data_IF_199083599010
#
_entry.id   IF_199083599010
#
_cell.length_a   1.000
_cell.length_b   1.000
_cell.length_c   1.000
_cell.angle_alpha   90.00
_cell.angle_beta   90.00
_cell.angle_gamma   90.00
#
_symmetry.space_group_name_H-M   'P 1'
#
loop_
_entity.id
_entity.type
_entity.pdbx_description
1 polymer ?
#
# COMPACT_ATOMS: atom_id res chain seq x y z
N UNK A 1 12.44 -12.64 4.17
CA UNK A 1 11.49 -13.56 3.51
C UNK A 1 11.15 -12.81 2.67
N UNK A 2 11.24 -14.13 1.46
CA UNK A 2 10.10 -13.49 0.04
C UNK A 2 8.84 -13.66 0.53
N UNK A 3 8.17 -12.46 0.20
CA UNK A 3 6.79 -12.29 0.32
C UNK A 3 5.77 -13.30 0.47
N UNK A 4 4.96 -13.41 1.42
CA UNK A 4 3.94 -14.71 1.25
C UNK A 4 3.30 -14.43 0.30
N UNK A 5 2.82 -15.55 0.15
CA UNK A 5 2.02 -16.03 -1.54
C UNK A 5 0.52 -14.93 -1.18
N UNK A 6 0.15 -14.85 -0.35
CA UNK A 6 -0.97 -13.82 -0.14
C UNK A 6 -0.75 -12.49 -0.47
N UNK A 7 0.44 -12.31 -0.47
CA UNK A 7 0.71 -10.58 -0.27
C UNK A 7 0.51 -10.50 -1.95
N UNK A 8 1.43 -11.56 -2.66
CA UNK A 8 1.46 -11.22 -4.12
C UNK A 8 0.42 -11.26 -5.27
N UNK A 9 -0.43 -12.73 -4.35
CA UNK A 9 -2.02 -12.77 -4.79
C UNK A 9 -2.91 -11.55 -4.70
N UNK A 10 -2.72 -10.80 -3.53
CA UNK A 10 -3.62 -9.54 -3.54
C UNK A 10 -3.03 -8.54 -4.49
N UNK A 11 -2.07 -8.56 -4.93
CA UNK A 11 -0.91 -7.32 -6.02
C UNK A 11 -1.82 -7.96 -6.96
N UNK A 12 -1.74 -8.82 -7.54
CA UNK A 12 -2.30 -9.23 -8.52
C UNK A 12 -3.78 -8.67 -9.15
N UNK A 13 -4.32 -8.99 -8.06
CA UNK A 13 -5.82 -8.57 -8.21
C UNK A 13 -6.21 -7.20 -8.21
N UNK A 14 -4.97 -6.33 -7.27
CA UNK A 14 -5.40 -4.88 -7.59
C UNK A 14 -4.76 -4.30 -8.24
N UNK A 15 -3.80 -4.79 -9.14
CA UNK A 15 -3.35 -4.37 -10.13
C UNK A 15 -3.79 -3.80 -11.58
N UNK A 16 -4.97 -4.82 -11.84
CA UNK A 16 -6.32 -4.16 -12.78
C UNK A 16 -6.40 -2.81 -12.87
N UNK A 17 -6.44 -1.86 -11.35
CA UNK A 17 -7.18 -1.21 -10.80
C UNK A 17 -6.25 0.54 -11.39
N UNK A 18 -4.86 -0.12 -11.05
CA UNK A 18 -3.89 1.16 -11.43
C UNK A 18 -4.61 2.08 -12.97
N UNK A 19 -4.10 3.08 -12.52
CA UNK A 19 -4.87 4.37 -13.71
C UNK A 19 -5.94 4.35 -13.87
N UNK A 20 -6.89 3.32 -13.34
CA UNK A 20 -8.35 3.84 -12.97
C UNK A 20 -9.19 5.22 -11.66
N UNK A 21 -9.40 5.66 -11.72
CA UNK A 21 -10.62 6.59 -10.87
C UNK A 21 -10.94 6.07 -9.57
N UNK A 22 -11.35 6.21 -8.51
CA UNK A 22 -11.83 6.20 -7.39
C UNK A 22 -12.94 6.81 -7.62
N UNK A 23 -14.04 5.83 -7.46
CA UNK A 23 -15.36 6.52 -7.75
C UNK A 23 -16.06 6.61 -6.45
N UNK A 24 -16.11 5.08 -5.50
CA UNK A 24 -16.70 5.22 -4.13
C UNK A 24 -15.60 4.71 -3.19
N UNK A 25 -15.75 4.55 -1.82
CA UNK A 25 -14.78 4.19 -0.59
C UNK A 25 -15.46 3.74 0.06
N UNK A 26 -15.21 2.82 0.98
CA UNK A 26 -15.74 2.14 2.31
C UNK A 26 -15.10 1.77 3.23
N UNK A 27 -15.37 1.07 4.37
CA UNK A 27 -15.09 0.60 5.45
C UNK A 27 -14.82 0.94 6.67
N UNK A 28 -14.49 0.43 7.84
CA UNK A 28 -14.76 1.43 8.86
C UNK A 28 -13.65 1.82 9.72
N UNK A 29 -12.51 1.73 9.02
CA UNK A 29 -11.23 2.08 9.40
C UNK A 29 -11.29 3.78 9.73
N UNK A 30 -10.81 4.29 10.50
CA UNK A 30 -10.97 6.10 10.77
C UNK A 30 -9.77 6.52 10.95
N UNK A 31 -8.50 5.68 10.71
CA UNK A 31 -7.40 6.06 10.53
C UNK A 31 -6.76 6.53 9.04
N UNK A 32 -8.07 6.68 7.76
CA UNK A 32 -7.57 7.68 6.99
C UNK A 32 -8.80 8.19 6.72
N UNK A 33 -8.85 9.21 5.89
CA UNK A 33 -10.36 9.81 5.54
C UNK A 33 -10.64 9.21 3.99
N UNK A 34 -11.73 8.42 4.01
CA UNK A 34 -11.98 7.96 2.72
C UNK A 34 -12.42 8.66 1.80
N UNK A 35 -13.14 9.48 2.41
CA UNK A 35 -13.57 10.56 1.50
C UNK A 35 -12.77 11.47 0.46
N UNK A 36 -11.32 11.60 1.29
CA UNK A 36 -10.28 12.19 0.48
C UNK A 36 -9.92 11.79 -0.68
N UNK A 37 -10.08 10.38 -1.06
CA UNK A 37 -9.43 9.17 -1.93
C UNK A 37 -10.53 9.46 -2.80
N UNK A 38 -11.74 9.40 -2.83
CA UNK A 38 -12.74 9.76 -4.03
C UNK A 38 -12.21 10.83 -4.90
N UNK A 39 -12.75 10.16 -6.14
CA UNK A 39 -12.06 11.67 -7.86
C UNK A 39 -10.12 11.31 -7.95
N UNK A 40 -9.47 10.57 -6.53
CA UNK A 40 -8.06 9.89 -6.90
C UNK A 40 -7.52 8.86 -7.94
N UNK A 41 -6.87 9.13 -8.69
CA UNK A 41 -6.10 7.84 -9.51
C UNK A 41 -5.52 7.03 -8.93
N UNK A 42 -5.40 5.85 -9.13
CA UNK A 42 -5.11 5.07 -8.77
C UNK A 42 -3.64 4.51 -9.82
N UNK A 43 -2.63 5.34 -8.80
CA UNK A 43 -1.11 5.73 -9.71
C UNK A 43 -0.31 4.44 -9.77
N UNK A 44 -0.22 3.88 -8.82
CA UNK A 44 0.76 2.63 -8.58
C UNK A 44 0.33 1.50 -7.51
N UNK A 45 0.70 0.03 -7.83
CA UNK A 45 0.52 -0.75 -6.66
C UNK A 45 2.16 -1.29 -6.27
N UNK A 46 2.95 -0.81 -5.73
CA UNK A 46 3.69 -1.80 -5.22
C UNK A 46 4.06 -2.83 -3.68
N UNK A 47 4.52 -3.69 -4.03
CA UNK A 47 5.12 -4.72 -2.65
C UNK A 47 6.45 -4.27 -2.51
N UNK A 48 6.62 -4.01 -1.27
CA UNK A 48 7.22 -3.70 -0.49
C UNK A 48 7.63 -4.97 1.36
N UNK A 49 8.70 -5.70 0.86
CA UNK A 49 9.15 -6.71 1.84
C UNK A 49 9.57 -5.96 2.99
N UNK A 50 8.96 -6.13 4.17
CA UNK A 50 9.77 -6.15 5.19
C UNK A 50 9.95 -6.96 6.13
N UNK A 51 11.37 -6.73 5.77
CA UNK A 51 12.47 -7.88 6.39
C UNK A 51 12.44 -6.98 7.79
N UNK A 52 12.61 -7.67 9.13
CA UNK A 52 12.52 -6.79 10.33
C UNK A 52 14.08 -6.28 10.52
N UNK A 53 14.77 -6.99 9.80
CA UNK A 53 16.21 -6.03 9.81
C UNK A 53 16.43 -4.61 8.90
N UNK A 54 15.18 -4.25 8.05
CA UNK A 54 15.61 -2.98 7.19
C UNK A 54 14.46 -2.03 8.70
N UNK A 55 13.61 -2.10 8.98
CA UNK A 55 13.47 -1.25 10.50
C UNK A 55 14.58 -1.01 11.17
N UNK A 56 15.35 -1.86 11.42
CA UNK A 56 16.58 -1.35 12.19
C UNK A 56 17.27 -0.28 11.71
N UNK A 57 17.69 -0.64 10.17
CA UNK A 57 18.63 0.54 9.54
C UNK A 57 18.14 1.52 9.05
N UNK A 58 16.64 1.53 8.70
CA UNK A 58 15.79 2.89 8.62
C UNK A 58 15.93 3.78 10.11
N UNK A 59 15.88 3.05 10.97
CA UNK A 59 15.80 4.07 12.25
C UNK A 59 17.28 4.43 12.77
N UNK A 60 18.22 3.76 12.48
CA UNK A 60 19.92 4.10 12.41
C UNK A 60 20.27 5.36 11.83
N UNK A 61 19.85 5.10 10.85
CA UNK A 61 20.62 6.08 9.50
C UNK A 61 19.16 7.24 9.16
N UNK A 62 18.48 7.52 10.02
CA UNK A 62 17.86 8.74 10.16
C UNK A 62 18.15 9.50 11.69
N UNK A 63 19.37 10.14 11.63
CA UNK A 63 19.67 11.43 12.24
C UNK A 63 20.15 12.64 11.42
N UNK A 64 19.28 13.83 11.83
CA UNK A 64 19.57 15.22 11.42
C UNK A 64 20.69 15.96 10.48
#
# INVERSE_FOLDING_TARGET
MPEGPLVRKFHHLISPFVGQQVVKTGGSSKKLQPAGLQSLWLQDTQVRQSSSEELALSHILRLP
#
